data_IF_557640079228
#
_entry.id   IF_557640079228
#
_cell.length_a   1.000
_cell.length_b   1.000
_cell.length_c   1.000
_cell.angle_alpha   90.00
_cell.angle_beta   90.00
_cell.angle_gamma   90.00
#
_symmetry.space_group_name_H-M   'P 1'
#
loop_
_entity.id
_entity.type
_entity.pdbx_description
1 polymer ?
#
# COMPACT_ATOMS: atom_id res chain seq x y z
N UNK A 1 -33.47 4.68 5.16
CA UNK A 1 -32.74 4.16 3.96
C UNK A 1 -31.60 3.96 4.81
N UNK A 2 -31.37 2.92 5.37
CA UNK A 2 -29.99 2.30 6.25
C UNK A 2 -29.11 2.42 4.66
N UNK A 3 -28.28 3.45 5.24
CA UNK A 3 -26.84 3.12 4.72
C UNK A 3 -25.83 1.89 5.16
N UNK A 4 -26.41 0.74 4.59
CA UNK A 4 -25.41 -0.25 4.78
C UNK A 4 -23.70 0.13 4.59
N UNK A 5 -23.08 0.51 5.61
CA UNK A 5 -21.76 0.89 5.46
C UNK A 5 -21.41 -0.57 5.40
N UNK A 6 -20.66 -1.21 4.01
CA UNK A 6 -20.35 -2.28 3.78
C UNK A 6 -18.66 -1.80 4.06
N UNK A 7 -18.46 -2.25 5.61
CA UNK A 7 -17.53 -2.12 6.12
C UNK A 7 -16.63 -3.64 5.45
N UNK A 8 -15.58 -3.62 4.35
CA UNK A 8 -15.27 -4.86 3.83
C UNK A 8 -14.96 -5.59 4.97
N UNK A 9 -14.71 -6.96 4.47
CA UNK A 9 -14.31 -8.14 5.65
C UNK A 9 -12.99 -7.88 5.78
N UNK A 10 -12.15 -7.45 7.38
CA UNK A 10 -10.88 -6.82 6.86
C UNK A 10 -9.58 -7.95 6.80
N UNK A 11 -9.87 -9.11 7.46
CA UNK A 11 -9.43 -10.19 6.85
C UNK A 11 -9.35 -10.63 5.12
N UNK A 12 -10.51 -10.43 4.72
CA UNK A 12 -10.10 -10.77 3.35
C UNK A 12 -9.80 -9.95 2.29
N UNK A 13 -9.80 -8.52 2.78
CA UNK A 13 -8.84 -7.57 2.31
C UNK A 13 -7.94 -8.13 1.97
N UNK A 14 -6.90 -7.77 3.57
CA UNK A 14 -5.40 -8.73 3.78
C UNK A 14 -4.94 -9.86 2.95
N UNK A 15 -5.98 -10.53 2.67
CA UNK A 15 -5.58 -11.92 2.21
C UNK A 15 -5.46 -11.47 0.05
N UNK A 16 -6.80 -10.50 0.13
CA UNK A 16 -6.44 -10.27 -1.72
C UNK A 16 -5.63 -9.38 -1.99
N UNK A 17 -4.75 -7.86 -1.01
CA UNK A 17 -3.76 -7.49 -1.34
C UNK A 17 -2.59 -8.27 -1.21
N UNK A 18 -2.62 -9.09 0.32
CA UNK A 18 -1.48 -10.28 0.21
C UNK A 18 -0.84 -10.92 -1.60
N UNK A 19 -2.18 -11.43 -1.54
CA UNK A 19 -2.47 -12.40 -2.77
C UNK A 19 -1.64 -11.57 -4.54
N UNK A 20 -2.44 -10.54 -4.77
CA UNK A 20 -1.87 -9.26 -5.94
C UNK A 20 -0.50 -9.34 -5.47
N UNK A 21 -0.21 -8.60 -4.22
CA UNK A 21 1.25 -8.50 -4.90
C UNK A 21 2.28 -9.66 -4.30
N UNK A 22 1.78 -10.34 -4.26
CA UNK A 22 2.64 -12.17 -4.41
C UNK A 22 2.86 -12.16 -5.98
N UNK A 23 1.64 -12.31 -6.37
CA UNK A 23 1.34 -12.19 -7.87
C UNK A 23 2.27 -10.86 -8.66
N UNK A 24 2.35 -9.60 -8.51
CA UNK A 24 3.11 -8.68 -8.79
C UNK A 24 4.36 -9.21 -8.69
N UNK A 25 5.13 -9.32 -7.87
CA UNK A 25 6.43 -9.90 -7.22
C UNK A 25 7.31 -11.10 -8.47
N UNK A 26 5.83 -12.38 -8.51
CA UNK A 26 6.50 -13.40 -9.41
C UNK A 26 6.20 -13.28 -10.96
N UNK A 27 5.05 -12.52 -11.57
CA UNK A 27 4.71 -12.35 -12.93
C UNK A 27 4.44 -10.63 -13.68
N UNK A 28 5.11 -9.78 -12.81
CA UNK A 28 5.28 -7.94 -12.90
C UNK A 28 6.59 -7.63 -13.96
N UNK A 29 6.99 -6.92 -14.71
CA UNK A 29 7.90 -6.67 -14.68
C UNK A 29 8.31 -5.69 -13.43
N UNK A 30 9.91 -5.22 -13.76
CA UNK A 30 10.46 -4.52 -12.48
C UNK A 30 9.22 -3.05 -12.34
N UNK A 31 8.65 -2.08 -13.27
CA UNK A 31 8.42 -1.51 -13.04
C UNK A 31 6.53 -1.87 -12.82
N UNK A 32 5.77 -2.55 -13.07
CA UNK A 32 4.31 -2.79 -13.02
C UNK A 32 4.56 -3.25 -11.44
N UNK A 33 5.39 -3.92 -11.25
CA UNK A 33 5.85 -4.91 -9.28
C UNK A 33 5.95 -3.38 -8.80
N UNK A 34 6.78 -2.48 -9.20
CA UNK A 34 7.51 -1.29 -8.26
C UNK A 34 6.14 -0.06 -8.30
N UNK A 35 4.77 -0.28 -9.17
CA UNK A 35 3.71 0.21 -9.64
C UNK A 35 2.78 -0.12 -8.44
N UNK A 36 2.19 -1.58 -8.76
CA UNK A 36 1.20 -2.20 -7.63
C UNK A 36 1.75 -2.68 -6.61
N UNK A 37 3.16 -2.47 -5.93
CA UNK A 37 3.03 -2.88 -4.90
C UNK A 37 2.62 -1.13 -4.17
N UNK A 38 3.51 -0.19 -4.61
CA UNK A 38 3.22 0.93 -4.09
C UNK A 38 1.68 1.28 -3.85
N UNK A 39 0.95 1.30 -5.02
CA UNK A 39 -0.70 1.29 -4.75
C UNK A 39 -1.25 -0.02 -3.64
N UNK A 40 -0.97 -0.93 -3.47
CA UNK A 40 -0.98 -2.16 -2.06
C UNK A 40 -0.94 -1.46 -1.04
N UNK A 41 0.42 -0.94 -0.95
CA UNK A 41 0.83 -0.13 0.36
C UNK A 41 -0.17 1.18 0.93
N UNK A 42 -0.83 2.01 -0.37
CA UNK A 42 -1.32 2.84 -0.09
C UNK A 42 -2.89 2.20 0.25
N UNK A 43 -3.31 1.12 -0.08
CA UNK A 43 -4.68 0.31 0.32
C UNK A 43 -4.28 0.27 1.36
N UNK A 44 -2.78 -0.56 2.12
CA UNK A 44 -2.88 -0.88 3.59
C UNK A 44 -3.08 0.79 4.56
N UNK A 45 -2.23 1.59 3.94
CA UNK A 45 -2.12 3.11 4.52
C UNK A 45 -3.54 3.03 4.92
N UNK A 46 -4.67 3.50 3.85
CA UNK A 46 -5.43 3.92 3.80
C UNK A 46 -6.76 3.39 5.31
N UNK A 47 -6.75 2.04 4.98
CA UNK A 47 -7.41 0.79 5.32
C UNK A 47 -6.79 0.91 7.29
N UNK A 48 -5.57 1.13 7.64
CA UNK A 48 -5.27 1.38 9.02
C UNK A 48 -5.67 2.78 9.37
N UNK A 49 -6.12 3.63 8.33
CA UNK A 49 -6.07 5.12 8.52
C UNK A 49 -7.48 5.30 8.69
N UNK A 50 -8.21 4.77 8.22
CA UNK A 50 -9.86 5.30 7.80
C UNK A 50 -10.76 4.30 8.35
N UNK A 51 -10.46 2.86 8.53
CA UNK A 51 -11.32 1.96 8.94
C UNK A 51 -11.19 1.86 10.74
N UNK A 52 -10.35 2.21 11.34
CA UNK A 52 -10.52 1.74 12.77
C UNK A 52 -10.82 3.50 13.18
N UNK A 53 -11.96 3.86 13.82
CA UNK A 53 -12.32 4.99 14.50
C UNK A 53 -11.74 4.87 15.70
N UNK A 54 -10.83 5.40 15.70
CA UNK A 54 -10.18 5.61 17.46
C UNK A 54 -8.85 6.02 17.74
N UNK A 55 -8.54 7.72 17.92
CA UNK A 55 -8.34 8.25 19.27
C UNK A 55 -6.57 8.09 19.71
N UNK A 56 -6.53 8.55 20.61
CA UNK A 56 -5.12 8.47 21.08
C UNK A 56 -4.52 7.06 21.63
N UNK A 57 -3.70 6.97 21.16
CA UNK A 57 -2.85 5.31 21.62
C UNK A 57 -1.53 5.09 20.67
N UNK A 58 -1.29 3.29 20.58
CA UNK A 58 -0.13 2.87 20.20
C UNK A 58 -0.93 2.43 18.36
N UNK A 59 -2.25 2.47 18.77
CA UNK A 59 -3.12 1.93 17.33
C UNK A 59 -3.21 2.97 16.45
N UNK A 60 -3.61 4.29 17.49
CA UNK A 60 -3.88 5.49 17.13
C UNK A 60 -3.79 6.32 15.84
N UNK A 61 -4.09 7.60 15.91
CA UNK A 61 -4.12 8.49 14.44
C UNK A 61 -2.70 8.75 14.46
N UNK A 62 -1.78 8.54 15.88
CA UNK A 62 -0.55 8.95 15.79
C UNK A 62 0.32 7.85 16.44
N UNK A 63 -0.10 6.63 16.08
CA UNK A 63 0.51 5.62 16.78
C UNK A 63 1.58 5.08 15.88
N UNK A 64 2.84 4.43 16.41
CA UNK A 64 3.68 3.77 16.32
C UNK A 64 3.63 2.80 14.70
N UNK A 65 2.37 2.44 14.91
CA UNK A 65 2.07 1.40 14.02
C UNK A 65 1.77 2.30 12.79
N UNK A 66 0.73 3.34 12.53
CA UNK A 66 0.83 4.08 11.43
C UNK A 66 1.73 4.78 11.16
N UNK A 67 2.70 4.88 11.96
CA UNK A 67 3.89 5.84 11.63
C UNK A 67 4.87 4.85 10.78
N UNK A 68 5.03 3.34 10.85
CA UNK A 68 5.51 2.73 10.58
C UNK A 68 4.50 2.11 8.77
N UNK A 69 3.28 1.60 9.26
CA UNK A 69 2.94 2.28 7.54
C UNK A 69 3.31 3.11 6.85
N UNK A 70 3.26 4.29 6.93
CA UNK A 70 3.95 5.82 6.52
C UNK A 70 5.19 5.28 6.22
N UNK A 71 5.87 5.16 6.78
CA UNK A 71 7.48 5.14 6.47
C UNK A 71 7.63 4.22 4.92
N UNK A 72 7.00 2.53 5.25
CA UNK A 72 6.51 1.51 4.66
C UNK A 72 5.79 2.18 3.24
N UNK A 73 5.09 3.30 2.93
CA UNK A 73 4.41 3.88 2.09
C UNK A 73 5.50 4.83 1.10
N UNK A 74 6.19 5.40 1.94
CA UNK A 74 7.36 6.02 1.28
C UNK A 74 8.25 5.46 0.59
N UNK A 75 8.70 4.48 1.46
CA UNK A 75 10.08 3.69 0.57
C UNK A 75 9.66 3.21 -0.58
N UNK A 76 8.20 2.19 -0.47
CA UNK A 76 7.36 1.75 -1.79
C UNK A 76 7.44 2.89 -2.54
N UNK A 77 7.21 4.20 -2.99
CA UNK A 77 6.74 5.68 -3.57
C UNK A 77 8.47 6.18 -4.17
N UNK A 78 9.40 5.83 -3.47
CA UNK A 78 10.77 6.12 -3.62
C UNK A 78 11.48 5.10 -4.63
N UNK A 79 10.81 3.68 -4.32
CA UNK A 79 11.37 2.74 -4.85
C UNK A 79 10.78 2.74 -6.11
N UNK A 80 9.63 3.11 -6.65
CA UNK A 80 9.11 3.02 -7.80
C UNK A 80 9.50 4.49 -8.47
N UNK A 81 9.75 5.34 -7.88
CA UNK A 81 10.67 6.74 -8.76
C UNK A 81 11.90 6.49 -9.16
N UNK A 82 12.50 5.37 -8.41
CA UNK A 82 13.83 4.81 -8.62
C UNK A 82 13.64 4.01 -9.73
N UNK A 83 12.86 3.30 -10.07
CA UNK A 83 12.47 1.80 -10.99
C UNK A 83 12.24 3.11 -11.93
N UNK A 84 11.33 4.14 -11.88
CA UNK A 84 10.91 4.75 -13.29
C UNK A 84 12.28 5.82 -13.89
N UNK A 85 12.74 6.26 -13.36
CA UNK A 85 14.34 6.70 -13.55
C UNK A 85 15.16 6.03 -14.15
N UNK A 86 15.19 4.83 -13.61
CA UNK A 86 15.97 3.49 -14.55
C UNK A 86 15.77 3.10 -15.56
N UNK A 87 13.96 2.91 -15.80
CA UNK A 87 14.16 2.20 -17.19
C UNK A 87 14.08 3.04 -18.35
N UNK A 88 13.17 4.70 -17.53
CA UNK A 88 13.47 5.82 -18.87
C UNK A 88 14.78 5.89 -19.02
N UNK A 89 15.74 6.45 -18.12
CA UNK A 89 16.98 6.33 -18.66
C UNK A 89 17.94 5.46 -18.99
N UNK A 90 17.55 4.32 -19.50
CA UNK A 90 17.85 2.90 -20.39
C UNK A 90 17.68 3.47 -21.52
N UNK A 91 16.59 4.24 -21.82
CA UNK A 91 16.50 4.65 -23.55
C UNK A 91 17.36 5.68 -24.28
N UNK A 92 18.32 6.05 -23.68
CA UNK A 92 19.47 7.22 -24.03
C UNK A 92 20.65 6.87 -23.97
N UNK A 93 21.12 5.56 -24.73
CA UNK A 93 21.94 5.45 -25.12
C UNK A 93 22.63 4.79 -26.39
#
# INVERSE_FOLDING_TARGET
>A
MEHAEHTPDVPALWNDLARRARALAANGTEMDTAAGLREIVFEVYNAAKFDRPGGEGVDGADGPEREGIGHVHDAAQDHYHRTLRRIHGTHGQ
#
